data_IF_699769790167
#
_entry.id   IF_699769790167
#
_cell.length_a   1.000
_cell.length_b   1.000
_cell.length_c   1.000
_cell.angle_alpha   90.00
_cell.angle_beta   90.00
_cell.angle_gamma   90.00
#
_symmetry.space_group_name_H-M   'P 1'
#
loop_
_entity.id
_entity.type
_entity.pdbx_description
1 polymer ?
#
# COMPACT_ATOMS: atom_id res chain seq x y z
N UNK A 1 11.56 -15.16 -0.26
CA UNK A 1 11.71 -16.00 1.04
C UNK A 1 11.87 -17.63 1.47
N UNK A 2 12.56 -18.05 1.91
CA UNK A 2 12.46 -19.53 1.97
C UNK A 2 12.65 -20.13 3.33
N UNK A 3 12.54 -21.00 3.63
CA UNK A 3 12.71 -21.93 5.05
C UNK A 3 14.12 -22.69 4.58
N UNK A 4 15.12 -22.13 5.52
CA UNK A 4 16.16 -23.21 5.88
C UNK A 4 16.51 -23.78 6.81
N UNK A 5 17.18 -25.01 7.10
CA UNK A 5 17.49 -26.03 8.04
C UNK A 5 18.80 -26.19 8.38
N UNK A 6 19.45 -25.22 9.46
CA UNK A 6 20.86 -25.27 10.23
C UNK A 6 20.63 -25.83 11.32
N UNK A 7 21.75 -26.97 11.32
CA UNK A 7 22.32 -27.39 12.42
C UNK A 7 22.87 -26.18 13.72
N UNK A 8 22.95 -26.79 15.08
CA UNK A 8 23.45 -25.71 16.14
C UNK A 8 25.34 -24.96 15.70
N UNK A 9 25.54 -25.84 15.15
CA UNK A 9 26.89 -24.80 14.30
C UNK A 9 27.21 -24.12 13.51
N UNK A 10 25.79 -24.15 12.94
CA UNK A 10 25.53 -22.94 11.96
C UNK A 10 25.96 -23.71 10.08
N UNK A 11 25.93 -24.99 10.01
CA UNK A 11 26.17 -25.55 8.83
C UNK A 11 24.76 -25.84 8.27
N UNK A 12 24.51 -25.01 6.82
CA UNK A 12 23.22 -25.67 6.17
C UNK A 12 23.14 -27.45 6.14
N UNK A 13 21.93 -27.56 6.97
CA UNK A 13 21.52 -28.93 6.08
C UNK A 13 20.94 -29.42 4.83
N UNK A 14 19.83 -28.74 4.63
CA UNK A 14 18.80 -28.07 3.83
C UNK A 14 18.13 -27.03 3.48
N UNK A 15 17.77 -26.55 1.97
CA UNK A 15 16.60 -25.95 2.07
C UNK A 15 15.18 -26.54 2.33
N UNK A 16 14.04 -26.37 2.78
CA UNK A 16 13.35 -26.90 3.47
C UNK A 16 12.46 -26.64 2.28
N UNK A 17 11.97 -24.97 1.65
CA UNK A 17 11.15 -24.66 1.07
C UNK A 17 11.86 -24.17 -0.12
N UNK A 18 11.13 -24.55 -1.71
CA UNK A 18 11.75 -23.61 -2.67
C UNK A 18 10.68 -23.00 -3.42
N UNK A 19 9.85 -21.98 -2.96
CA UNK A 19 8.84 -21.55 -3.40
C UNK A 19 9.39 -20.02 -4.17
N UNK A 20 8.21 -19.65 -5.35
CA UNK A 20 8.13 -18.74 -6.12
C UNK A 20 7.96 -17.79 -5.66
N UNK A 21 7.39 -17.91 -4.33
CA UNK A 21 6.00 -16.95 -3.59
C UNK A 21 6.83 -16.76 -2.17
N UNK A 22 6.39 -15.76 -1.35
CA UNK A 22 7.05 -15.52 0.03
C UNK A 22 6.81 -16.27 1.46
N UNK A 23 7.31 -16.68 1.79
CA UNK A 23 7.47 -17.54 3.32
C UNK A 23 7.58 -15.98 4.04
N UNK A 24 6.58 -15.56 4.79
CA UNK A 24 6.47 -14.68 5.84
C UNK A 24 6.56 -14.99 7.65
N UNK A 25 6.25 -15.98 7.89
CA UNK A 25 7.20 -16.63 9.21
C UNK A 25 6.84 -18.03 9.68
N UNK A 26 7.37 -18.51 10.21
CA UNK A 26 6.93 -19.78 11.10
C UNK A 26 6.35 -19.87 12.25
N UNK A 27 5.17 -20.67 12.09
CA UNK A 27 4.12 -20.92 13.18
C UNK A 27 4.57 -21.68 14.17
N UNK A 28 4.68 -22.89 13.89
CA UNK A 28 5.55 -23.96 15.01
C UNK A 28 6.45 -24.55 14.05
N UNK A 29 7.00 -25.57 14.73
CA UNK A 29 8.49 -26.54 14.32
C UNK A 29 7.88 -27.95 15.40
N UNK A 30 7.81 -29.09 14.61
CA UNK A 30 7.54 -29.95 15.34
C UNK A 30 8.83 -30.99 14.78
N UNK A 31 8.84 -32.19 15.60
CA UNK A 31 10.18 -33.13 14.96
C UNK A 31 10.42 -33.65 13.86
N UNK A 32 9.22 -33.11 12.77
CA UNK A 32 9.72 -33.53 11.54
C UNK A 32 9.16 -32.73 10.48
N UNK A 33 8.58 -31.85 10.77
CA UNK A 33 7.64 -30.76 10.47
C UNK A 33 7.21 -29.30 10.79
N UNK A 34 7.51 -28.32 9.65
CA UNK A 34 7.30 -27.29 9.86
C UNK A 34 5.68 -26.64 9.45
N UNK A 35 4.87 -25.67 10.41
CA UNK A 35 4.18 -24.99 9.85
C UNK A 35 4.32 -23.83 10.21
N UNK A 36 3.96 -22.29 8.63
CA UNK A 36 4.39 -21.71 8.55
C UNK A 36 3.51 -20.95 7.40
N UNK A 37 3.52 -19.60 7.25
CA UNK A 37 2.77 -18.48 6.85
C UNK A 37 3.42 -17.89 5.69
N UNK A 38 2.40 -17.93 4.25
CA UNK A 38 3.18 -17.74 3.24
C UNK A 38 1.93 -16.82 2.48
N UNK A 39 2.53 -16.35 1.06
CA UNK A 39 1.50 -15.65 0.31
C UNK A 39 0.57 -16.86 -0.82
N UNK A 40 1.36 -17.83 -1.02
CA UNK A 40 0.98 -19.02 -2.15
C UNK A 40 1.07 -17.86 -3.18
N UNK A 41 0.55 -18.53 -4.19
CA UNK A 41 0.44 -17.91 -5.89
C UNK A 41 0.17 -16.71 -5.79
N UNK A 42 -0.98 -16.01 -5.19
CA UNK A 42 -1.27 -14.69 -4.76
C UNK A 42 -0.60 -13.67 -4.31
N UNK A 43 0.05 -13.04 -4.55
CA UNK A 43 0.79 -12.12 -2.89
C UNK A 43 -0.04 -11.02 -2.45
N UNK A 44 -1.04 -11.21 -2.77
CA UNK A 44 -2.42 -10.32 -2.16
C UNK A 44 -3.22 -11.12 -1.15
N UNK A 45 -2.71 -12.76 -0.78
CA UNK A 45 -3.46 -13.27 -0.17
C UNK A 45 -2.31 -13.41 1.25
N UNK A 46 -2.87 -14.19 2.47
CA UNK A 46 -1.99 -15.23 3.18
C UNK A 46 -2.33 -16.14 3.76
N UNK A 47 -1.85 -17.27 3.77
CA UNK A 47 -2.13 -18.54 4.07
C UNK A 47 -1.31 -19.34 5.38
N UNK A 48 -1.66 -20.63 5.22
CA UNK A 48 -0.85 -21.77 6.34
C UNK A 48 -0.60 -22.26 5.57
N UNK A 49 0.51 -22.98 5.74
CA UNK A 49 1.19 -24.32 4.76
C UNK A 49 1.83 -25.40 5.94
N UNK A 50 1.99 -25.82 5.51
CA UNK A 50 3.00 -27.22 6.09
C UNK A 50 3.77 -27.80 5.37
N UNK A 51 4.87 -27.95 5.42
CA UNK A 51 6.27 -29.08 5.34
C UNK A 51 7.16 -29.54 5.90
N UNK A 52 7.66 -31.32 5.56
CA UNK A 52 8.51 -31.96 6.49
C UNK A 52 10.09 -31.15 6.34
N UNK A 53 10.95 -31.44 7.34
CA UNK A 53 11.96 -30.58 7.36
C UNK A 53 13.02 -31.37 6.43
N UNK A 54 12.50 -32.45 5.81
CA UNK A 54 13.40 -32.49 4.64
C UNK A 54 12.82 -31.91 3.05
N UNK A 55 11.91 -31.23 3.22
CA UNK A 55 10.95 -30.50 1.86
C UNK A 55 10.11 -30.88 1.08
N UNK A 56 9.79 -32.15 1.80
CA UNK A 56 8.49 -33.29 1.19
C UNK A 56 7.22 -32.69 1.49
N UNK A 57 6.26 -33.15 1.03
CA UNK A 57 4.78 -32.96 1.52
C UNK A 57 4.21 -31.94 2.11
N UNK A 58 5.12 -30.88 1.56
CA UNK A 58 4.62 -29.46 1.39
C UNK A 58 2.83 -29.16 0.71
N UNK A 59 2.00 -28.54 1.73
CA UNK A 59 0.74 -28.53 1.42
C UNK A 59 0.24 -26.87 1.98
N UNK A 60 -0.71 -26.34 1.33
CA UNK A 60 -1.95 -25.15 1.79
C UNK A 60 -2.48 -26.10 3.08
N UNK A 61 -2.84 -25.58 3.92
CA UNK A 61 -3.88 -25.07 5.16
C UNK A 61 -4.84 -24.54 4.79
N UNK A 62 -4.76 -23.42 4.82
CA UNK A 62 -6.11 -22.63 4.39
C UNK A 62 -6.46 -22.76 2.89
N UNK A 63 -7.40 -22.69 2.76
CA UNK A 63 -7.67 -23.01 1.15
C UNK A 63 -9.05 -22.43 0.82
N UNK A 64 -9.59 -21.22 1.34
CA UNK A 64 -10.50 -20.33 1.34
C UNK A 64 -9.34 -19.02 0.55
N UNK A 65 -9.83 -18.17 -0.39
CA UNK A 65 -9.05 -17.04 -0.90
C UNK A 65 -9.19 -15.90 0.04
N UNK A 66 -8.21 -15.12 0.42
CA UNK A 66 -8.21 -14.35 1.25
C UNK A 66 -7.26 -14.29 1.67
N UNK A 67 -7.16 -13.25 2.77
CA UNK A 67 -5.98 -12.70 3.79
C UNK A 67 -6.07 -13.48 5.39
N UNK A 68 -5.67 -14.59 5.90
CA UNK A 68 -5.54 -14.95 6.91
C UNK A 68 -4.77 -15.24 8.28
N UNK A 69 -4.86 -15.48 8.98
CA UNK A 69 -4.29 -14.67 10.06
C UNK A 69 -4.20 -16.21 11.13
N UNK A 70 -3.37 -16.50 11.25
CA UNK A 70 -3.16 -18.13 11.85
C UNK A 70 -2.76 -18.10 13.02
N UNK A 71 -3.02 -18.70 14.41
CA UNK A 71 -2.28 -19.27 15.54
C UNK A 71 -2.25 -20.76 15.67
N UNK A 72 -1.26 -21.35 16.24
CA UNK A 72 -1.35 -22.84 16.20
C UNK A 72 -1.42 -23.01 17.93
N UNK A 73 -2.51 -23.99 18.25
CA UNK A 73 -2.62 -24.42 19.45
C UNK A 73 -1.65 -24.84 20.19
N UNK A 74 -1.54 -24.45 21.56
CA UNK A 74 0.05 -25.17 22.44
C UNK A 74 0.66 -26.98 22.10
N UNK A 75 -0.72 -27.95 21.88
CA UNK A 75 -0.46 -29.05 21.62
C UNK A 75 -0.26 -29.42 20.23
N UNK A 76 -0.17 -28.52 19.47
CA UNK A 76 -0.21 -27.95 17.98
C UNK A 76 -0.91 -28.99 16.86
N UNK A 77 -2.04 -29.26 17.81
CA UNK A 77 -3.15 -29.94 16.98
C UNK A 77 -4.05 -29.31 15.96
N UNK A 78 -4.30 -27.79 16.35
CA UNK A 78 -5.15 -27.24 16.08
C UNK A 78 -4.80 -25.62 15.39
N UNK A 79 -4.85 -25.30 14.89
CA UNK A 79 -4.92 -23.46 14.02
C UNK A 79 -6.49 -23.34 13.92
N UNK A 80 -6.29 -22.20 14.75
CA UNK A 80 -7.07 -21.05 14.67
C UNK A 80 -6.81 -20.06 13.38
N UNK A 81 -7.95 -20.39 12.45
CA UNK A 81 -7.68 -19.41 11.31
C UNK A 81 -8.66 -18.19 11.43
N UNK A 82 -8.31 -16.83 10.90
CA UNK A 82 -9.24 -15.62 11.19
C UNK A 82 -8.45 -15.26 9.89
N UNK A 83 -9.88 -14.59 8.62
CA UNK A 83 -9.66 -14.57 7.32
C UNK A 83 -11.05 -13.34 7.42
N UNK A 84 -10.35 -12.69 6.01
CA UNK A 84 -11.50 -11.95 5.31
C UNK A 84 -11.21 -11.88 3.74
N UNK A 85 -11.86 -11.69 2.55
CA UNK A 85 -11.25 -11.51 1.86
C UNK A 85 -12.13 -10.53 1.24
N UNK A 86 -12.09 -10.32 -0.31
CA UNK A 86 -13.07 -9.08 -0.79
C UNK A 86 -14.49 -9.04 -1.05
N UNK A 87 -14.91 -9.69 -0.66
CA UNK A 87 -16.67 -10.03 -0.71
C UNK A 87 -17.01 -10.35 0.92
N UNK A 88 -16.01 -11.17 1.92
CA UNK A 88 -16.23 -11.28 3.17
C UNK A 88 -15.38 -10.56 4.41
N UNK A 89 -16.26 -9.97 4.53
CA UNK A 89 -15.85 -8.65 6.25
C UNK A 89 -15.12 -10.14 6.79
N UNK A 90 -15.00 -11.50 7.27
CA UNK A 90 -14.60 -12.07 9.22
C UNK A 90 -14.78 -13.20 8.77
N UNK A 91 -14.34 -14.31 8.94
CA UNK A 91 -14.52 -15.26 9.13
C UNK A 91 -13.44 -15.91 10.35
N UNK A 92 -14.16 -16.34 11.71
CA UNK A 92 -13.11 -17.21 12.46
C UNK A 92 -13.88 -18.83 12.90
N UNK A 93 -12.59 -19.45 11.99
CA UNK A 93 -12.76 -21.33 12.34
C UNK A 93 -11.35 -22.07 13.11
N UNK A 94 -11.57 -22.98 13.12
CA UNK A 94 -10.83 -24.18 14.16
C UNK A 94 -10.59 -25.03 12.64
N UNK A 95 -9.49 -25.10 12.39
CA UNK A 95 -8.96 -26.70 11.45
C UNK A 95 -7.87 -27.44 12.53
N UNK A 96 -8.48 -28.70 12.54
CA UNK A 96 -7.71 -29.42 13.12
C UNK A 96 -6.27 -30.69 11.80
N UNK A 97 -5.59 -30.26 12.51
CA UNK A 97 -4.33 -30.44 11.76
C UNK A 97 -4.30 -31.68 11.51
N UNK A 98 -5.02 -32.73 12.06
CA UNK A 98 -4.64 -34.21 11.75
C UNK A 98 -5.62 -34.73 10.95
N UNK A 99 -6.63 -34.10 10.68
CA UNK A 99 -8.11 -34.68 9.96
C UNK A 99 -8.38 -33.71 9.13
N UNK A 100 -8.05 -32.56 8.82
CA UNK A 100 -8.01 -31.12 8.36
C UNK A 100 -9.37 -31.06 8.33
N UNK A 101 -10.37 -31.26 9.63
CA UNK A 101 -11.80 -30.76 9.62
C UNK A 101 -11.46 -29.52 9.85
N UNK A 102 -12.32 -28.33 9.24
CA UNK A 102 -12.71 -27.25 9.56
C UNK A 102 -13.75 -26.89 10.14
N UNK A 103 -13.99 -26.07 11.43
CA UNK A 103 -14.96 -25.97 12.39
C UNK A 103 -15.13 -24.79 12.25
N UNK A 104 -15.93 -23.49 11.94
CA UNK A 104 -16.69 -22.55 12.07
C UNK A 104 -17.07 -21.85 13.34
N UNK A 105 -15.81 -20.70 13.86
CA UNK A 105 -16.99 -20.57 15.41
C UNK A 105 -17.74 -19.12 15.15
N UNK A 106 -17.06 -18.41 13.75
CA UNK A 106 -18.26 -17.26 13.75
C UNK A 106 -18.05 -16.52 12.39
N UNK A 107 -19.02 -16.12 12.01
CA UNK A 107 -19.00 -15.28 10.48
C UNK A 107 -19.52 -14.41 10.78
N UNK A 108 -18.63 -13.10 10.49
CA UNK A 108 -19.21 -12.07 10.54
C UNK A 108 -20.38 -11.16 9.02
N UNK A 109 -21.79 -11.14 9.89
CA UNK A 109 -22.55 -10.22 8.56
C UNK A 109 -21.94 -9.25 7.90
N UNK A 110 -22.07 -8.87 7.17
CA UNK A 110 -21.81 -7.40 5.71
C UNK A 110 -22.40 -6.18 6.75
N UNK A 111 -21.44 -5.90 7.35
CA UNK A 111 -21.47 -4.53 7.86
C UNK A 111 -22.43 -3.05 7.27
N UNK A 112 -22.35 -3.44 5.93
CA UNK A 112 -22.32 -2.20 4.75
C UNK A 112 -23.56 -2.84 3.65
N UNK A 113 -24.47 -4.11 4.26
CA UNK A 113 -25.32 -4.47 3.30
C UNK A 113 -26.78 -3.65 3.26
N UNK A 114 -26.45 -2.65 4.02
CA UNK A 114 -27.89 -1.47 3.75
C UNK A 114 -27.42 -0.12 3.08
N UNK A 115 -26.03 -0.35 2.81
CA UNK A 115 -25.24 0.70 2.22
C UNK A 115 -25.05 1.20 0.65
N UNK A 116 -24.97 2.22 -0.09
CA UNK A 116 -24.83 1.54 -1.58
C UNK A 116 -23.01 1.98 -1.30
N UNK A 117 -22.38 1.18 -1.71
CA UNK A 117 -21.25 1.37 -2.02
C UNK A 117 -20.52 1.05 -3.19
N UNK A 118 -19.99 1.21 -3.96
CA UNK A 118 -19.14 1.45 -4.92
C UNK A 118 -18.71 -0.23 -5.08
N UNK A 119 -18.42 -0.42 -6.28
CA UNK A 119 -17.94 -2.34 -6.68
C UNK A 119 -16.19 -2.12 -6.65
N UNK A 120 -15.54 -2.44 -5.29
CA UNK A 120 -14.02 -2.99 -6.39
C UNK A 120 -14.00 -4.28 -6.79
N UNK A 121 -13.03 -3.77 -7.56
CA UNK A 121 -11.99 -5.05 -8.70
C UNK A 121 -10.97 -4.90 -8.05
N UNK A 122 -10.25 -6.49 -7.94
CA UNK A 122 -8.65 -6.81 -7.73
C UNK A 122 -8.53 -6.95 -9.32
N UNK A 123 -7.12 -6.12 -9.72
CA UNK A 123 -6.67 -7.20 -10.87
C UNK A 123 -4.89 -6.58 -11.00
N UNK A 124 -4.51 -7.04 -12.17
CA UNK A 124 -3.32 -6.71 -12.34
C UNK A 124 -3.09 -5.90 -13.99
N UNK A 125 -2.18 -4.72 -13.74
CA UNK A 125 -1.38 -3.90 -14.98
C UNK A 125 -0.20 -4.84 -15.29
N UNK A 126 0.23 -4.57 -16.53
CA UNK A 126 1.52 -4.39 -17.38
C UNK A 126 2.33 -3.47 -17.63
N UNK A 127 3.80 -3.17 -17.13
CA UNK A 127 4.06 -2.22 -17.26
C UNK A 127 4.85 -2.32 -18.60
N UNK A 128 5.63 -1.22 -19.29
CA UNK A 128 6.95 -1.69 -20.23
C UNK A 128 7.35 -2.16 -20.70
N UNK A 129 7.90 -2.30 -19.54
CA UNK A 129 9.10 -3.28 -18.69
C UNK A 129 8.37 -4.83 -18.67
N UNK A 130 6.98 -5.18 -18.88
CA UNK A 130 6.86 -6.17 -18.56
C UNK A 130 6.29 -6.92 -17.22
N UNK A 131 6.89 -6.15 -16.25
CA UNK A 131 5.99 -6.10 -14.84
C UNK A 131 5.10 -6.10 -14.78
N UNK A 132 4.31 -7.23 -13.78
CA UNK A 132 2.68 -7.08 -13.56
C UNK A 132 2.88 -6.12 -12.27
N UNK A 133 1.60 -5.08 -11.96
CA UNK A 133 1.60 -4.71 -11.02
C UNK A 133 0.27 -4.54 -10.65
N UNK A 134 -0.07 -4.94 -9.75
CA UNK A 134 -1.81 -5.25 -8.80
C UNK A 134 -2.20 -3.96 -8.81
N UNK A 135 -3.47 -4.01 -8.79
CA UNK A 135 -4.05 -2.50 -8.19
C UNK A 135 -5.95 -3.18 -8.06
N UNK A 136 -6.05 -2.27 -7.12
CA UNK A 136 -7.55 -1.73 -6.82
C UNK A 136 -8.32 -0.72 -7.47
N UNK A 137 -9.67 -1.11 -8.34
CA UNK A 137 -10.50 0.14 -8.54
C UNK A 137 -12.00 0.08 -7.94
N UNK A 138 -12.30 1.10 -7.60
CA UNK A 138 -13.64 1.30 -7.02
C UNK A 138 -14.41 2.43 -7.85
N UNK A 139 -15.04 1.40 -8.45
CA UNK A 139 -16.51 1.87 -9.36
C UNK A 139 -17.56 2.76 -8.74
N UNK A 140 -18.45 4.24 -8.81
CA UNK A 140 -19.50 4.30 -8.57
C UNK A 140 -20.30 3.28 -8.19
N UNK A 141 -21.43 3.06 -7.03
CA UNK A 141 -22.71 2.14 -7.36
C UNK A 141 -23.33 2.43 -8.54
N UNK A 142 -23.75 3.51 -8.78
CA UNK A 142 -24.37 3.56 -10.30
C UNK A 142 -23.60 3.76 -11.17
N UNK A 143 -22.56 3.20 -11.62
CA UNK A 143 -21.48 3.38 -12.75
C UNK A 143 -22.40 2.47 -13.73
N UNK A 144 -22.19 3.46 -15.35
CA UNK A 144 -22.14 3.76 -16.65
C UNK A 144 -21.53 3.43 -17.19
N UNK A 145 -21.20 2.64 -18.07
CA UNK A 145 -19.92 2.60 -18.76
C UNK A 145 -20.14 3.96 -20.05
N UNK A 146 -21.20 4.46 -20.10
CA UNK A 146 -21.43 5.29 -21.65
C UNK A 146 -20.95 6.67 -20.72
N UNK A 147 -20.59 6.94 -19.42
CA UNK A 147 -19.86 8.02 -19.25
C UNK A 147 -18.80 8.06 -18.80
N UNK A 148 -18.16 9.43 -18.76
CA UNK A 148 -16.63 10.00 -18.04
C UNK A 148 -16.84 10.37 -16.75
N UNK A 149 -15.71 9.71 -16.28
CA UNK A 149 -15.27 9.68 -14.73
C UNK A 149 -14.18 10.13 -14.70
N UNK A 150 -14.29 11.15 -13.22
CA UNK A 150 -12.45 11.67 -13.05
C UNK A 150 -11.86 10.31 -11.93
N UNK A 151 -10.82 10.95 -11.61
CA UNK A 151 -10.21 9.67 -11.24
C UNK A 151 -9.90 10.49 -9.98
N UNK A 152 -9.53 9.58 -8.37
CA UNK A 152 -8.77 10.16 -7.81
C UNK A 152 -7.83 8.71 -7.57
N UNK A 153 -6.82 8.90 -7.60
CA UNK A 153 -5.43 7.93 -7.18
C UNK A 153 -5.24 7.74 -6.02
N UNK A 154 -5.28 6.91 -4.96
CA UNK A 154 -4.61 7.13 -3.75
C UNK A 154 -3.01 6.34 -3.72
N UNK A 155 -2.24 6.36 -3.11
CA UNK A 155 -1.03 6.16 -3.08
C UNK A 155 -0.22 6.01 -1.99
N UNK A 156 0.56 5.11 -1.47
CA UNK A 156 1.51 5.09 -0.59
C UNK A 156 2.86 4.65 -1.47
N UNK A 157 2.90 3.85 -1.77
CA UNK A 157 4.60 3.73 -2.47
C UNK A 157 5.41 3.09 -1.65
N UNK A 158 5.51 3.48 -0.19
CA UNK A 158 6.25 3.31 0.12
C UNK A 158 7.20 1.61 0.47
N UNK A 159 7.64 1.45 0.62
CA UNK A 159 8.90 0.17 1.03
C UNK A 159 7.75 -0.91 2.00
N UNK A 160 7.66 -2.27 1.11
CA UNK A 160 7.29 -2.82 2.14
C UNK A 160 5.78 -2.76 1.95
N UNK A 161 5.18 -1.82 1.79
CA UNK A 161 3.69 -1.71 2.17
C UNK A 161 3.00 -2.38 0.84
N UNK A 162 1.84 -2.79 1.05
CA UNK A 162 0.64 -3.18 0.02
C UNK A 162 -0.48 -2.99 0.54
N UNK A 163 -0.73 -2.33 0.07
CA UNK A 163 -2.37 -1.45 -0.14
C UNK A 163 -3.57 -2.83 -0.72
N UNK A 164 -3.02 -3.30 -2.13
CA UNK A 164 -3.82 -4.36 -3.19
C UNK A 164 -3.73 -5.61 -2.05
N UNK A 165 -4.94 -6.30 -1.42
CA UNK A 165 -4.98 -7.11 -0.68
C UNK A 165 -6.28 -7.69 -1.03
N UNK A 166 -6.44 -9.49 -1.13
CA UNK A 166 -7.45 -9.67 -1.10
C UNK A 166 -8.61 -10.18 0.31
N UNK A 167 -8.57 -9.20 0.92
CA UNK A 167 -9.28 -8.56 2.21
C UNK A 167 -10.29 -8.23 1.73
N UNK A 168 -11.45 -7.73 3.27
CA UNK A 168 -12.71 -7.03 3.09
C UNK A 168 -12.35 -5.46 2.65
N UNK A 169 -13.23 -5.66 1.65
CA UNK A 169 -13.24 -3.91 0.73
C UNK A 169 -11.97 -4.32 -0.24
N UNK A 170 -11.11 -5.06 -0.42
CA UNK A 170 -9.75 -5.64 -1.05
C UNK A 170 -9.02 -4.24 -0.27
N UNK A 171 -8.99 -4.08 1.00
CA UNK A 171 -8.18 -3.28 1.88
C UNK A 171 -8.54 -1.77 1.87
N UNK A 172 -9.53 -1.35 0.65
CA UNK A 172 -10.03 -0.07 0.91
C UNK A 172 -10.76 0.74 2.22
N UNK A 173 -10.59 1.76 2.45
CA UNK A 173 -11.19 2.47 3.61
C UNK A 173 -12.50 2.88 3.20
N UNK A 174 -13.49 3.32 4.31
CA UNK A 174 -14.78 3.50 3.47
C UNK A 174 -14.62 5.17 2.92
N UNK A 175 -13.89 5.85 3.16
CA UNK A 175 -14.30 7.13 2.20
C UNK A 175 -13.59 7.11 0.84
N UNK A 176 -12.90 6.03 0.46
CA UNK A 176 -13.06 5.86 -0.96
C UNK A 176 -13.91 5.28 -1.85
N UNK A 177 -15.02 4.62 -1.07
CA UNK A 177 -16.05 4.00 -1.23
C UNK A 177 -17.47 5.71 -1.62
N UNK A 178 -17.23 6.41 -0.51
CA UNK A 178 -17.42 7.09 -0.09
C UNK A 178 -17.40 8.43 -1.57
N UNK A 179 -16.05 8.25 -1.64
CA UNK A 179 -15.44 9.41 -2.92
C UNK A 179 -16.03 8.76 -4.53
N UNK A 180 -15.93 7.53 -4.89
CA UNK A 180 -16.78 6.71 -5.68
C UNK A 180 -18.44 7.18 -5.94
N UNK A 181 -19.01 7.27 -4.80
CA UNK A 181 -20.70 7.81 -4.62
C UNK A 181 -20.52 9.18 -5.07
N UNK A 182 -19.47 9.87 -5.12
CA UNK A 182 -19.19 11.32 -5.78
C UNK A 182 -18.77 11.11 -7.29
N UNK A 183 -19.08 10.23 -7.32
CA UNK A 183 -19.32 9.89 -9.53
C UNK A 183 -17.91 10.11 -9.60
N UNK A 184 -16.61 9.90 -8.81
CA UNK A 184 -15.62 9.12 -9.11
C UNK A 184 -14.84 8.08 -9.09
N UNK A 185 -13.75 7.45 -10.01
CA UNK A 185 -12.87 6.42 -10.20
C UNK A 185 -12.28 6.38 -9.14
N UNK A 186 -11.60 5.75 -8.03
CA UNK A 186 -10.92 5.74 -6.91
C UNK A 186 -9.99 4.05 -7.12
N UNK A 187 -8.62 4.60 -7.88
CA UNK A 187 -7.42 3.41 -7.91
C UNK A 187 -6.51 3.91 -7.37
N UNK A 188 -5.85 2.31 -6.45
CA UNK A 188 -4.78 1.91 -6.32
C UNK A 188 -3.78 1.28 -7.07
N UNK A 189 -2.83 1.20 -6.87
CA UNK A 189 -1.45 0.06 -7.47
C UNK A 189 -0.36 0.25 -6.81
N UNK A 190 -0.02 -0.93 -6.31
CA UNK A 190 1.04 -1.18 -5.58
C UNK A 190 2.14 -1.77 -7.02
N UNK A 191 3.27 -0.67 -6.60
CA UNK A 191 4.28 -0.29 -7.70
C UNK A 191 5.60 -1.64 -6.57
N UNK A 192 6.60 -1.32 -7.50
CA UNK A 192 7.92 -2.09 -7.07
C UNK A 192 8.24 -1.14 -5.66
N UNK A 193 8.78 -2.06 -4.54
CA UNK A 193 9.07 -1.59 -3.39
C UNK A 193 7.87 -2.17 -2.41
N UNK A 194 7.01 -2.58 -2.97
CA UNK A 194 6.00 -3.28 -1.91
C UNK A 194 6.26 -4.54 -1.96
N UNK A 195 5.24 -4.71 -0.60
CA UNK A 195 5.55 -6.45 0.25
C UNK A 195 5.19 -7.77 -0.84
N UNK A 196 5.66 -8.64 -0.13
CA UNK A 196 5.23 -9.77 -0.59
C UNK A 196 5.20 -10.16 -2.39
N UNK A 197 6.06 -9.42 -3.08
CA UNK A 197 6.60 -9.73 -4.04
C UNK A 197 7.80 -10.55 -4.29
N UNK A 198 9.07 -10.64 -3.24
CA UNK A 198 10.03 -11.27 -3.26
C UNK A 198 11.34 -9.79 -3.16
N UNK A 199 12.51 -10.54 -2.86
CA UNK A 199 13.48 -9.80 -2.68
C UNK A 199 13.34 -8.72 -3.48
N UNK A 200 13.57 -9.34 -5.50
CA UNK A 200 14.34 -8.46 -6.42
C UNK A 200 13.14 -7.30 -6.07
N UNK A 201 11.67 -7.19 -6.92
CA UNK A 201 10.52 -6.58 -6.58
C UNK A 201 10.65 -5.26 -5.37
N UNK A 202 10.64 -6.52 -3.97
CA UNK A 202 10.72 -4.84 -2.99
C UNK A 202 12.18 -4.33 -2.69
N UNK A 203 13.53 -4.55 -3.35
CA UNK A 203 14.60 -4.35 -3.22
C UNK A 203 15.01 -3.29 -4.31
N UNK A 204 14.05 -3.50 -5.49
CA UNK A 204 14.38 -2.63 -6.74
C UNK A 204 14.24 -0.86 -6.57
N UNK A 205 14.21 -0.50 -5.41
CA UNK A 205 13.81 1.10 -5.00
C UNK A 205 14.81 1.21 -4.19
N UNK A 206 15.94 0.49 -4.03
CA UNK A 206 16.87 1.09 -2.96
C UNK A 206 17.86 1.89 -3.49
N UNK A 207 18.62 2.89 -3.09
CA UNK A 207 19.10 3.95 -2.94
C UNK A 207 18.27 5.02 -3.97
N UNK A 208 17.50 4.61 -4.59
CA UNK A 208 16.36 5.71 -5.27
C UNK A 208 15.46 6.14 -4.85
N UNK A 209 14.57 5.93 -3.62
CA UNK A 209 13.55 6.25 -3.36
C UNK A 209 12.71 7.19 -4.25
N UNK A 210 11.37 6.96 -4.31
CA UNK A 210 9.97 7.90 -5.19
C UNK A 210 10.56 7.73 -6.64
N UNK A 211 11.84 6.96 -7.00
CA UNK A 211 12.10 7.03 -8.96
C UNK A 211 11.12 6.26 -9.63
N UNK A 212 11.27 5.32 -9.43
CA UNK A 212 10.69 3.92 -9.27
C UNK A 212 8.93 3.64 -9.52
N UNK A 213 9.05 4.04 -8.12
CA UNK A 213 7.59 3.92 -7.53
C UNK A 213 7.27 4.98 -8.41
N UNK A 214 7.45 6.28 -8.88
CA UNK A 214 6.46 7.34 -9.60
C UNK A 214 6.39 6.31 -11.20
N UNK A 215 7.28 6.18 -11.50
CA UNK A 215 6.89 5.37 -13.12
C UNK A 215 6.06 4.10 -13.12
N UNK A 216 5.93 3.41 -11.89
CA UNK A 216 4.84 2.51 -11.58
C UNK A 216 3.57 2.61 -11.41
N UNK A 217 3.26 4.26 -10.94
CA UNK A 217 2.14 4.74 -10.63
C UNK A 217 1.92 5.42 -12.13
N UNK A 218 2.68 6.09 -12.76
CA UNK A 218 1.98 6.51 -14.17
C UNK A 218 2.30 5.47 -15.38
N UNK A 219 2.20 4.43 -14.89
CA UNK A 219 1.80 3.17 -15.51
C UNK A 219 0.16 2.70 -15.04
N UNK A 220 0.25 3.21 -14.19
CA UNK A 220 -0.82 2.91 -13.87
C UNK A 220 -2.30 4.12 -13.89
N UNK A 221 -1.78 5.37 -14.67
CA UNK A 221 -2.42 5.98 -15.40
C UNK A 221 -2.53 5.99 -16.93
N UNK A 222 -1.70 5.59 -17.29
CA UNK A 222 -1.61 5.33 -18.44
C UNK A 222 -2.32 4.13 -19.03
N UNK A 223 -2.62 3.40 -17.76
CA UNK A 223 -3.66 2.05 -18.16
C UNK A 223 -4.69 2.76 -17.78
N UNK A 224 -5.57 3.92 -16.86
CA UNK A 224 -6.28 4.67 -16.96
C UNK A 224 -6.82 4.88 -17.93
N UNK A 225 -6.24 5.89 -18.20
CA UNK A 225 -6.28 6.73 -20.13
C UNK A 225 -6.86 5.62 -20.95
N UNK A 226 -6.39 4.19 -21.13
CA UNK A 226 -7.09 3.42 -21.86
C UNK A 226 -8.79 2.77 -21.56
N UNK A 227 -8.99 2.49 -20.99
CA UNK A 227 -10.23 2.42 -20.21
C UNK A 227 -11.39 3.56 -20.92
N UNK A 228 -12.43 3.45 -21.75
CA UNK A 228 -13.34 4.41 -22.38
C UNK A 228 -14.19 5.20 -21.38
N UNK A 229 -14.43 5.09 -20.10
CA UNK A 229 -15.06 5.74 -19.12
C UNK A 229 -14.31 6.40 -18.02
N UNK A 230 -13.12 6.69 -18.21
CA UNK A 230 -12.06 7.41 -18.05
C UNK A 230 -12.05 8.85 -17.88
N UNK A 231 -12.03 10.12 -17.35
CA UNK A 231 -11.86 11.32 -17.92
C UNK A 231 -10.48 11.33 -17.72
N UNK A 232 -9.51 11.49 -18.82
CA UNK A 232 -7.89 11.44 -18.80
C UNK A 232 -7.82 13.34 -18.28
N UNK A 233 -8.26 14.33 -18.32
CA UNK A 233 -7.42 15.03 -17.79
C UNK A 233 -8.14 15.66 -16.58
N UNK A 234 -9.43 14.82 -16.00
CA UNK A 234 -9.59 15.00 -14.57
C UNK A 234 -8.80 13.34 -13.62
N UNK A 235 -7.60 13.52 -13.32
CA UNK A 235 -7.23 12.55 -12.30
C UNK A 235 -6.33 13.51 -11.29
N UNK A 236 -6.99 12.86 -10.15
CA UNK A 236 -6.11 14.03 -8.92
C UNK A 236 -5.75 12.56 -8.40
N UNK A 237 -4.45 13.17 -7.35
CA UNK A 237 -4.14 11.82 -6.77
C UNK A 237 -3.64 12.45 -5.35
N UNK A 238 -3.95 11.58 -4.39
CA UNK A 238 -4.03 11.69 -2.64
C UNK A 238 -3.02 10.92 -1.79
N UNK A 239 -2.11 11.05 -0.98
CA UNK A 239 -1.49 10.29 -0.06
C UNK A 239 -1.17 10.78 0.91
N UNK A 240 -0.78 10.10 1.89
CA UNK A 240 -0.09 10.53 3.27
C UNK A 240 1.37 9.79 4.00
N UNK A 241 2.14 10.26 5.06
CA UNK A 241 3.57 9.76 4.86
C UNK A 241 4.41 10.09 3.61
N UNK A 242 4.69 8.69 2.99
CA UNK A 242 5.61 8.47 2.09
C UNK A 242 4.48 8.71 1.37
N UNK A 243 2.93 8.78 0.94
CA UNK A 243 2.28 8.48 -0.05
C UNK A 243 2.15 10.49 -0.30
N UNK A 244 1.95 10.76 1.31
CA UNK A 244 2.24 12.26 0.91
C UNK A 244 3.56 12.70 -0.31
N UNK A 245 5.05 12.41 0.09
CA UNK A 245 5.75 12.86 -0.80
C UNK A 245 5.89 12.22 -2.21
N UNK A 246 5.09 10.58 -2.21
CA UNK A 246 5.13 10.18 -3.60
C UNK A 246 3.77 11.08 -4.21
N UNK A 247 2.83 12.15 -3.61
CA UNK A 247 1.48 12.48 -4.41
C UNK A 247 2.79 13.97 -4.69
N UNK A 248 3.67 14.31 -3.62
CA UNK A 248 4.54 15.88 -3.73
C UNK A 248 5.30 15.56 -5.27
N UNK A 249 5.95 14.02 -5.09
CA UNK A 249 7.35 14.36 -6.55
C UNK A 249 6.31 13.57 -7.48
N UNK A 250 5.10 13.52 -7.59
CA UNK A 250 4.21 12.99 -8.95
C UNK A 250 4.28 14.36 -9.44
N UNK A 251 3.55 15.42 -8.87
CA UNK A 251 3.04 16.71 -9.55
C UNK A 251 4.45 17.34 -9.70
N UNK A 252 5.40 17.63 -8.86
CA UNK A 252 6.48 18.54 -9.67
C UNK A 252 7.41 17.47 -10.58
N UNK A 253 7.35 16.39 -11.30
CA UNK A 253 8.19 15.63 -11.93
C UNK A 253 7.26 15.12 -12.89
N UNK A 254 6.14 15.49 -13.09
CA UNK A 254 4.87 15.01 -13.98
C UNK A 254 4.23 15.99 -14.24
N UNK A 255 4.35 17.45 -14.19
CA UNK A 255 3.58 18.13 -14.47
C UNK A 255 2.40 18.07 -15.47
N UNK A 256 1.02 18.28 -15.28
CA UNK A 256 0.39 18.38 -16.14
C UNK A 256 -0.38 16.73 -16.29
N UNK A 257 0.24 15.40 -15.23
CA UNK A 257 -0.24 14.23 -15.34
C UNK A 257 -1.20 14.61 -15.00
N UNK A 258 -1.66 15.22 -13.63
CA UNK A 258 -2.56 15.41 -12.81
C UNK A 258 -3.61 16.74 -12.50
N UNK A 259 -4.43 17.04 -12.55
CA UNK A 259 -5.13 17.67 -12.07
C UNK A 259 -5.09 18.93 -11.16
N UNK A 260 -4.59 18.05 -9.58
CA UNK A 260 -4.35 18.30 -8.61
C UNK A 260 -3.96 17.38 -7.73
N UNK A 261 -3.35 17.63 -6.59
CA UNK A 261 -2.86 16.55 -5.14
C UNK A 261 -3.21 17.15 -4.15
N UNK A 262 -3.72 16.28 -3.14
CA UNK A 262 -3.39 16.34 -1.58
C UNK A 262 -2.43 15.55 -0.73
N UNK A 263 -1.49 16.28 -0.56
CA UNK A 263 -0.09 15.32 0.37
C UNK A 263 -0.09 15.61 2.20
N UNK A 264 -0.06 14.28 2.49
CA UNK A 264 -0.52 14.73 4.21
C UNK A 264 0.44 13.91 4.60
N UNK A 265 1.25 14.64 5.70
CA UNK A 265 2.12 14.93 6.42
C UNK A 265 3.51 14.23 5.08
N UNK A 266 3.84 14.64 4.26
CA UNK A 266 4.93 14.53 3.36
C UNK A 266 6.17 14.32 4.15
N UNK A 267 7.05 13.09 3.58
CA UNK A 267 8.57 13.31 3.75
C UNK A 267 9.33 14.41 2.68
N UNK A 268 9.97 15.51 3.03
CA UNK A 268 10.14 16.36 1.75
C UNK A 268 11.94 16.51 1.11
N UNK A 269 12.56 15.53 2.34
CA UNK A 269 13.76 15.55 2.24
C UNK A 269 14.30 13.86 2.83
N UNK A 270 14.73 12.79 2.42
CA UNK A 270 14.97 12.05 3.07
C UNK A 270 16.14 12.18 4.45
N UNK A 271 16.89 13.03 3.88
CA UNK A 271 18.12 12.99 5.23
C UNK A 271 17.87 13.85 6.63
N UNK A 272 16.71 14.45 6.58
CA UNK A 272 15.97 14.54 7.93
C UNK A 272 14.94 13.80 8.57
N UNK A 273 15.21 12.69 7.98
CA UNK A 273 14.07 11.58 7.83
C UNK A 273 15.01 10.36 9.29
N UNK A 274 14.20 10.26 10.16
CA UNK A 274 14.61 8.84 11.28
C UNK A 274 16.12 8.07 10.67
N UNK A 275 16.67 7.76 10.85
CA UNK A 275 17.74 7.48 10.36
C UNK A 275 17.79 5.66 9.80
N UNK A 276 16.88 5.00 10.74
CA UNK A 276 16.83 3.87 10.86
C UNK A 276 15.80 3.32 9.71
N UNK A 277 15.31 4.27 9.06
CA UNK A 277 14.19 4.00 8.24
C UNK A 277 15.04 4.74 6.41
N UNK A 278 15.63 5.84 6.97
CA UNK A 278 16.34 6.35 5.57
C UNK A 278 17.70 5.78 5.62
N UNK A 279 18.21 5.37 6.29
CA UNK A 279 19.54 4.76 5.80
C UNK A 279 19.27 3.06 5.32
N UNK A 280 18.61 3.00 5.66
CA UNK A 280 18.24 1.07 5.71
C UNK A 280 17.44 1.13 3.88
N UNK A 281 17.13 2.51 3.34
CA UNK A 281 16.35 2.19 2.03
C UNK A 281 17.64 3.05 1.38
N UNK A 282 17.86 4.52 1.44
CA UNK A 282 18.89 5.00 0.77
C UNK A 282 20.17 5.07 1.01
N UNK A 283 20.95 3.77 1.59
CA UNK A 283 22.31 4.11 2.51
C UNK A 283 22.22 5.59 3.41
N UNK A 284 23.88 5.87 3.75
CA UNK A 284 24.22 6.71 4.52
C UNK A 284 24.28 8.17 3.67
N UNK A 285 23.89 9.41 3.69
CA UNK A 285 23.87 10.59 2.63
C UNK A 285 25.31 10.98 2.46
N UNK A 286 26.27 10.41 2.62
CA UNK A 286 27.82 10.54 2.29
C UNK A 286 28.24 9.25 0.90
N UNK A 287 27.69 8.00 1.05
CA UNK A 287 27.69 7.27 0.85
C UNK A 287 27.08 7.22 -0.62
N UNK A 288 25.67 8.09 -0.79
CA UNK A 288 24.66 7.78 -1.72
C UNK A 288 24.17 9.44 -2.22
N UNK A 289 24.90 10.73 -1.68
CA UNK A 289 24.45 12.28 -2.01
C UNK A 289 24.04 12.18 -2.71
N UNK A 290 24.06 11.38 -4.70
CA UNK A 290 23.20 11.78 -5.95
C UNK A 290 21.80 10.90 -5.47
N UNK A 291 21.69 10.03 -4.55
CA UNK A 291 20.36 9.46 -4.76
C UNK A 291 19.62 10.33 -3.64
N UNK A 292 19.60 10.76 -2.51
CA UNK A 292 19.43 11.74 -1.75
C UNK A 292 19.23 13.69 -3.00
N UNK A 293 20.23 13.75 -3.17
CA UNK A 293 19.96 15.28 -4.01
C UNK A 293 18.63 15.19 -4.70
N UNK A 294 18.55 13.92 -5.75
CA UNK A 294 17.34 13.49 -6.79
C UNK A 294 16.18 13.19 -6.09
N UNK A 295 15.96 12.51 -4.74
CA UNK A 295 14.74 12.61 -4.04
C UNK A 295 14.52 13.49 -3.10
N UNK A 296 14.89 14.72 -3.01
CA UNK A 296 14.96 15.88 -2.27
C UNK A 296 13.86 16.57 -3.09
N UNK A 297 12.46 17.55 -2.67
CA UNK A 297 11.88 17.77 -3.15
C UNK A 297 11.76 19.21 -3.00
N UNK A 298 12.72 19.65 -2.23
CA UNK A 298 12.98 21.23 -2.06
C UNK A 298 13.93 21.37 -3.38
N UNK A 299 14.37 20.65 -4.31
CA UNK A 299 14.34 21.28 -5.49
C UNK A 299 13.95 21.18 -6.46
N UNK A 300 12.59 20.79 -6.58
CA UNK A 300 11.70 20.56 -7.48
C UNK A 300 10.62 21.30 -7.51
N UNK A 301 10.65 22.10 -6.04
CA UNK A 301 9.26 23.17 -5.93
C UNK A 301 9.10 24.36 -7.23
N UNK A 302 10.25 24.81 -7.72
CA UNK A 302 9.48 25.55 -8.92
C UNK A 302 8.84 24.90 -10.11
N UNK A 303 8.89 23.36 -10.08
CA UNK A 303 8.68 22.63 -11.13
C UNK A 303 6.90 22.12 -10.71
N UNK A 304 6.50 22.59 -9.64
CA UNK A 304 5.08 22.23 -9.37
C UNK A 304 3.94 23.25 -9.94
N UNK A 305 3.30 22.67 -10.73
CA UNK A 305 2.22 23.55 -11.55
C UNK A 305 1.05 23.30 -11.56
N UNK A 306 0.30 22.23 -10.75
CA UNK A 306 -1.10 21.83 -10.44
C UNK A 306 -1.16 22.65 -8.65
N UNK A 307 -2.50 22.50 -8.63
CA UNK A 307 -2.77 23.07 -7.13
C UNK A 307 -2.39 21.62 -6.44
N UNK A 308 -1.79 21.92 -5.10
CA UNK A 308 -1.21 21.03 -4.19
C UNK A 308 -1.51 21.57 -2.58
N UNK A 309 -2.58 20.66 -2.06
CA UNK A 309 -2.65 21.07 -0.63
C UNK A 309 -2.07 19.92 0.08
N UNK A 310 -0.74 20.86 1.14
CA UNK A 310 0.20 20.01 2.15
C UNK A 310 -0.71 20.39 3.76
N UNK A 311 -0.94 19.11 4.12
CA UNK A 311 -1.61 19.08 5.18
C UNK A 311 -0.44 18.09 6.51
N UNK A 312 -0.25 19.14 7.58
CA UNK A 312 0.28 18.61 8.42
C UNK A 312 0.08 18.49 10.17
N UNK A 313 0.02 17.58 10.75
CA UNK A 313 -0.09 17.93 12.22
C UNK A 313 1.32 18.66 12.83
N UNK A 314 0.73 19.68 13.64
CA UNK A 314 2.08 20.79 14.28
C UNK A 314 3.05 19.32 15.19
N UNK A 315 2.61 18.65 15.72
CA UNK A 315 3.11 17.88 17.08
C UNK A 315 3.59 16.71 16.36
N UNK A 316 3.84 16.20 15.12
CA UNK A 316 4.18 15.21 14.04
C UNK A 316 5.44 14.87 14.59
N UNK A 317 5.33 13.73 15.14
CA UNK A 317 6.90 12.91 15.75
C UNK A 317 7.90 11.79 14.96
N UNK A 318 7.24 11.90 14.09
CA UNK A 318 7.67 10.73 12.43
C UNK A 318 7.72 11.68 11.54
N UNK A 319 7.11 12.46 11.25
CA UNK A 319 7.43 13.44 10.07
C UNK A 319 7.44 15.09 10.41
N UNK A 320 8.56 15.18 11.09
CA UNK A 320 8.50 16.66 11.88
C UNK A 320 8.08 17.48 10.64
N UNK A 321 7.36 18.86 11.44
CA UNK A 321 6.57 19.63 10.25
C UNK A 321 7.45 20.82 9.69
N UNK A 322 9.35 20.76 10.42
CA UNK A 322 9.62 21.44 9.18
C UNK A 322 9.85 21.18 7.69
N UNK A 323 10.11 19.81 7.25
CA UNK A 323 9.63 19.41 6.30
C UNK A 323 8.81 20.09 5.15
N UNK A 324 7.35 20.21 5.85
CA UNK A 324 6.65 20.47 5.01
C UNK A 324 6.89 22.32 4.95
N UNK A 325 7.57 23.14 6.22
CA UNK A 325 7.92 24.36 5.95
C UNK A 325 8.64 24.66 5.42
N UNK A 326 9.70 24.16 5.40
CA UNK A 326 10.96 24.01 4.44
C UNK A 326 10.66 23.99 2.81
N UNK A 327 9.72 23.05 2.22
CA UNK A 327 8.99 23.08 1.30
C UNK A 327 8.34 24.37 1.02
N UNK A 328 7.30 24.43 1.27
CA UNK A 328 6.45 25.66 1.66
C UNK A 328 7.49 27.01 1.79
N UNK A 329 8.45 27.34 2.04
CA UNK A 329 9.60 28.21 1.90
C UNK A 329 10.23 28.24 0.48
N UNK A 330 10.42 26.94 -0.16
CA UNK A 330 11.11 26.47 -1.41
C UNK A 330 10.46 27.29 -2.49
N UNK A 331 8.97 27.00 -2.56
CA UNK A 331 8.12 27.33 -3.50
C UNK A 331 7.69 29.14 -3.01
N UNK A 332 7.99 29.59 -2.12
CA UNK A 332 7.66 30.88 -1.86
C UNK A 332 9.23 31.59 -2.08
N UNK A 333 10.08 31.02 -2.51
CA UNK A 333 11.55 31.55 -2.73
C UNK A 333 11.11 31.37 -4.78
N UNK A 334 10.92 30.35 -5.19
CA UNK A 334 10.36 30.15 -6.57
C UNK A 334 9.63 30.88 -7.08
N UNK A 335 8.55 31.42 -5.98
CA UNK A 335 7.37 32.30 -6.45
C UNK A 335 6.33 30.81 -7.17
N UNK A 336 6.33 29.97 -6.43
CA UNK A 336 5.12 28.95 -6.75
C UNK A 336 4.27 28.91 -5.85
N UNK A 337 2.93 28.74 -6.30
CA UNK A 337 1.70 28.89 -4.99
C UNK A 337 1.51 27.27 -4.72
N UNK A 338 1.33 27.01 -3.46
CA UNK A 338 1.07 25.86 -2.76
C UNK A 338 0.06 25.92 -1.42
N UNK A 339 -0.85 25.57 -1.63
CA UNK A 339 -1.74 25.53 -0.01
C UNK A 339 -1.21 24.87 0.97
N UNK A 340 -1.75 25.12 2.18
CA UNK A 340 -0.94 24.61 3.74
C UNK A 340 -2.04 24.50 4.78
N UNK A 341 -2.56 23.33 5.41
CA UNK A 341 -3.16 23.42 6.72
C UNK A 341 -2.70 22.81 7.64
N UNK A 342 -2.40 23.41 8.39
CA UNK A 342 -1.68 22.67 9.52
C UNK A 342 -2.94 22.27 10.71
N UNK A 343 -3.02 20.86 11.20
CA UNK A 343 -3.69 20.32 12.43
C UNK A 343 -2.89 20.51 13.75
N UNK A 344 -3.56 21.58 14.61
CA UNK A 344 -2.48 22.48 15.94
C UNK A 344 -2.30 20.70 16.67
N UNK A 345 -1.65 20.81 17.61
CA UNK A 345 -1.54 19.38 18.30
C UNK A 345 -1.69 18.09 17.68
N UNK A 346 -1.79 17.89 16.60
CA UNK A 346 -1.91 16.23 16.33
C UNK A 346 -0.70 15.47 15.88
N UNK A 347 -0.10 14.61 16.09
CA UNK A 347 1.04 13.69 15.77
C UNK A 347 0.97 13.35 14.26
N UNK A 348 1.37 12.48 13.77
CA UNK A 348 1.82 11.91 12.72
C UNK A 348 -0.24 11.59 11.94
N UNK A 349 -0.65 11.01 12.66
CA UNK A 349 -2.02 10.74 12.62
C UNK A 349 -2.85 11.65 12.82
N UNK A 350 -3.87 12.06 12.14
CA UNK A 350 -5.23 13.23 12.73
C UNK A 350 -6.00 11.66 13.10
N UNK A 351 -6.60 12.11 14.22
CA UNK A 351 -7.15 10.91 15.17
C UNK A 351 -8.62 11.61 15.88
N UNK A 352 -9.95 10.74 16.10
CA UNK A 352 -10.77 11.12 16.75
C UNK A 352 -11.47 12.10 15.87
N UNK A 353 -12.53 12.66 16.19
CA UNK A 353 -13.34 13.82 15.64
C UNK A 353 -12.47 14.19 14.92
N UNK A 354 -11.15 14.75 15.13
CA UNK A 354 -11.12 15.35 13.58
C UNK A 354 -10.28 14.43 12.28
N UNK A 355 -10.26 13.52 12.93
CA UNK A 355 -10.51 12.79 11.22
C UNK A 355 -11.12 12.76 10.41
N UNK A 356 -12.72 13.34 10.80
CA UNK A 356 -13.72 13.36 10.20
C UNK A 356 -13.45 15.15 9.36
N UNK A 357 -12.98 15.78 10.06
CA UNK A 357 -12.85 17.23 9.26
C UNK A 357 -11.52 16.98 8.63
N UNK A 358 -10.60 16.36 8.92
CA UNK A 358 -9.70 15.82 7.99
C UNK A 358 -9.99 15.39 6.78
N UNK A 359 -11.00 13.98 6.74
CA UNK A 359 -11.16 13.81 5.45
C UNK A 359 -12.19 14.92 4.28
N UNK A 360 -12.99 15.35 4.99
CA UNK A 360 -13.77 16.47 4.69
C UNK A 360 -12.66 17.56 3.38
N UNK A 361 -11.77 17.93 4.24
CA UNK A 361 -10.58 18.74 3.97
C UNK A 361 -9.95 18.16 2.30
N UNK A 362 -9.26 16.53 2.53
CA UNK A 362 -8.69 16.44 2.16
C UNK A 362 -9.83 16.23 0.49
N UNK A 363 -11.25 15.50 0.42
CA UNK A 363 -12.04 15.16 -0.42
C UNK A 363 -12.60 16.65 -1.25
N UNK A 364 -12.70 17.52 -0.53
CA UNK A 364 -13.64 18.81 -0.82
C UNK A 364 -12.54 19.46 -1.46
N UNK A 365 -11.19 19.13 -1.15
CA UNK A 365 -10.09 20.02 -2.21
C UNK A 365 -10.01 19.35 -3.19
N UNK A 366 -10.26 17.97 -3.40
CA UNK A 366 -10.30 17.22 -4.45
C UNK A 366 -11.12 17.84 -5.53
N UNK A 367 -12.75 17.29 -4.94
CA UNK A 367 -13.73 17.73 -5.12
C UNK A 367 -13.94 18.92 -5.93
N UNK A 368 -12.74 20.60 -5.28
CA UNK A 368 -12.81 21.65 -5.78
C UNK A 368 -12.02 21.98 -6.81
N UNK A 369 -11.21 21.01 -7.09
CA UNK A 369 -9.71 21.27 -7.74
C UNK A 369 -9.40 20.56 -9.38
N UNK A 370 -10.17 19.22 -9.06
CA UNK A 370 -10.36 18.33 -10.15
C UNK A 370 -11.19 18.67 -11.36
N UNK A 371 -11.12 19.89 -11.97
CA UNK A 371 -12.09 19.88 -12.88
C UNK A 371 -11.70 19.79 -14.34
#
# INVERSE_FOLDING_TARGET
MNIYHYNTSGELINQVTNNTWVTTGILAVEANKIIFQGTGEDPRESHAFSVNLDGSNQRQITTDGGMHRTKISPNKRYLLDQFSSLGNPGKTQVIDLKTNKKNTLHEEENPLENYDIGKTTLDQLKTTDGTSLYYRLIKPNDFNPSNKYPVLIYVYGGPHAQLVTNSWLGGASLWMHWMANQGYIVFTVDGRGSAHRGFEFESAIFRNLGQLEMKDQLAGVEFLKTLPYIDAERIAVHGWSYGGFMTTSLLTNYPAAFSCGVAGGPVIDWKWYEVMYGERYMDQPQTNPEGYKKTSLLNQAESLKDPLLLIHGTADDVVVMQHNLAFVKACVESGTQVDFFPYPMHKHNVRGKDRVHLMEKVLNYILTNNK
#
